data_IF_778935364426
#
_entry.id   IF_778935364426
#
_cell.length_a   1.000
_cell.length_b   1.000
_cell.length_c   1.000
_cell.angle_alpha   90.00
_cell.angle_beta   90.00
_cell.angle_gamma   90.00
#
_symmetry.space_group_name_H-M   'P 1'
#
loop_
_entity.id
_entity.type
_entity.pdbx_description
1 polymer ?
#
# COMPACT_ATOMS: atom_id res chain seq x y z
N UNK A 1 -10.63 -16.55 1.58
CA UNK A 1 -8.70 -16.62 1.29
C UNK A 1 -8.88 -15.10 0.57
N UNK A 2 -7.83 -14.47 0.75
CA UNK A 2 -7.20 -13.64 0.26
C UNK A 2 -6.30 -13.57 -1.19
N UNK A 3 -6.67 -14.41 -1.86
CA UNK A 3 -6.23 -15.15 -3.03
C UNK A 3 -5.58 -14.08 -4.09
N UNK A 4 -4.68 -13.79 -4.62
CA UNK A 4 -3.88 -12.90 -5.41
C UNK A 4 -3.81 -13.48 -7.22
N UNK A 5 -3.78 -12.07 -7.46
CA UNK A 5 -3.94 -12.18 -9.48
C UNK A 5 -2.45 -12.61 -9.63
N UNK A 6 -2.17 -13.68 -9.58
CA UNK A 6 -0.96 -14.52 -9.83
C UNK A 6 -0.25 -14.95 -11.50
N UNK A 7 -1.49 -14.56 -12.78
CA UNK A 7 -1.07 -15.22 -13.52
C UNK A 7 -0.22 -13.58 -14.38
N UNK A 8 1.20 -13.71 -14.37
CA UNK A 8 1.69 -13.12 -15.05
C UNK A 8 1.97 -12.62 -16.58
N UNK A 9 1.25 -13.87 -17.10
CA UNK A 9 1.07 -13.64 -18.77
C UNK A 9 -0.50 -12.72 -19.31
N UNK A 10 -0.97 -12.72 -18.03
CA UNK A 10 -2.24 -11.76 -18.66
C UNK A 10 -2.26 -10.57 -17.91
N UNK A 11 -2.01 -9.39 -18.17
CA UNK A 11 -2.17 -8.16 -17.39
C UNK A 11 -3.92 -7.62 -17.44
N UNK A 12 -4.45 -7.73 -16.00
CA UNK A 12 -5.34 -7.59 -15.72
C UNK A 12 -5.74 -6.17 -15.81
N UNK A 13 -7.29 -6.17 -16.70
CA UNK A 13 -7.74 -4.70 -16.82
C UNK A 13 -8.55 -3.99 -15.61
N UNK A 14 -9.02 -3.20 -15.50
CA UNK A 14 -9.65 -2.44 -14.64
C UNK A 14 -10.92 -2.75 -14.45
N UNK A 15 -11.90 -3.38 -15.10
CA UNK A 15 -12.87 -4.25 -14.79
C UNK A 15 -12.91 -5.29 -14.01
N UNK A 16 -11.76 -6.22 -14.65
CA UNK A 16 -11.10 -7.18 -14.13
C UNK A 16 -10.74 -7.56 -12.87
N UNK A 17 -9.90 -6.33 -12.46
CA UNK A 17 -9.39 -5.62 -11.00
C UNK A 17 -10.38 -5.55 -9.95
N UNK A 18 -11.53 -4.86 -10.28
CA UNK A 18 -12.60 -4.39 -9.67
C UNK A 18 -13.40 -5.70 -9.43
N UNK A 19 -13.81 -6.73 -10.36
CA UNK A 19 -14.65 -7.44 -9.92
C UNK A 19 -13.47 -8.73 -8.78
N UNK A 20 -12.41 -8.83 -9.22
CA UNK A 20 -11.29 -9.57 -8.49
C UNK A 20 -11.42 -8.87 -7.00
N UNK A 21 -11.09 -7.94 -6.55
CA UNK A 21 -10.99 -7.22 -5.73
C UNK A 21 -12.22 -6.62 -4.81
N UNK A 22 -13.63 -6.81 -5.17
CA UNK A 22 -14.95 -6.23 -5.01
C UNK A 22 -15.34 -4.77 -4.80
N UNK A 23 -16.30 -4.97 -4.93
CA UNK A 23 -16.91 -3.40 -5.30
C UNK A 23 -16.47 -2.50 -3.88
N UNK A 24 -16.70 -2.98 -2.47
CA UNK A 24 -16.26 -2.10 -1.87
C UNK A 24 -14.41 -1.71 -1.54
N UNK A 25 -13.88 -2.68 -1.66
CA UNK A 25 -12.34 -2.60 -1.53
C UNK A 25 -11.43 -2.23 -2.88
N UNK A 26 -12.59 -1.94 -4.35
CA UNK A 26 -12.18 -0.89 -5.29
C UNK A 26 -12.65 0.32 -4.81
N UNK A 27 -13.59 0.80 -4.24
CA UNK A 27 -14.16 2.14 -3.59
C UNK A 27 -12.96 2.70 -2.60
N UNK A 28 -12.62 1.92 -1.06
CA UNK A 28 -11.27 2.26 -1.02
C UNK A 28 -10.05 2.33 -1.43
N UNK A 29 -9.67 1.83 -2.73
CA UNK A 29 -9.10 1.62 -3.78
C UNK A 29 -8.62 3.05 -4.05
N UNK A 30 -10.04 3.39 -4.59
CA UNK A 30 -10.11 4.78 -5.50
C UNK A 30 -9.97 5.53 -4.33
N UNK A 31 -10.58 5.66 -3.19
CA UNK A 31 -10.81 6.91 -2.48
C UNK A 31 -9.02 7.09 -2.07
N UNK A 32 -8.34 6.07 -2.28
CA UNK A 32 -6.97 5.82 -1.47
C UNK A 32 -6.00 6.68 -2.47
N UNK A 33 -6.10 6.51 -3.92
CA UNK A 33 -5.80 7.23 -4.91
C UNK A 33 -5.75 8.55 -5.39
N UNK A 34 -7.32 8.96 -4.52
CA UNK A 34 -8.02 10.38 -4.53
C UNK A 34 -7.18 10.76 -3.67
N UNK A 35 -6.85 10.27 -2.44
CA UNK A 35 -6.20 11.26 -1.46
C UNK A 35 -4.54 11.28 -1.64
N UNK A 36 -4.22 10.54 -2.05
CA UNK A 36 -3.03 10.65 -2.65
C UNK A 36 -2.43 11.34 -3.64
N UNK A 37 -3.76 11.74 -4.65
CA UNK A 37 -3.74 12.86 -5.76
C UNK A 37 -3.77 14.13 -5.27
N UNK A 38 -3.84 14.35 -3.99
CA UNK A 38 -4.26 15.53 -3.34
C UNK A 38 -2.54 16.23 -2.55
N UNK A 39 -2.34 14.99 -2.20
CA UNK A 39 -1.00 15.06 -1.48
C UNK A 39 0.00 15.18 -2.51
N UNK A 40 -0.06 14.71 -3.79
CA UNK A 40 1.18 14.15 -4.56
C UNK A 40 0.69 14.26 -5.93
N UNK A 41 2.22 14.77 -6.52
CA UNK A 41 2.08 14.59 -7.83
C UNK A 41 2.21 13.08 -8.36
N UNK A 42 1.09 12.40 -8.25
CA UNK A 42 1.11 10.74 -8.36
C UNK A 42 1.05 10.94 -9.99
N UNK A 43 1.95 9.49 -10.10
CA UNK A 43 1.55 8.37 -11.24
C UNK A 43 1.79 7.24 -10.32
N UNK A 44 0.83 6.36 -11.20
CA UNK A 44 0.18 4.87 -11.17
C UNK A 44 0.69 4.24 -12.63
N UNK A 45 1.12 2.89 -11.96
CA UNK A 45 1.74 1.64 -12.92
C UNK A 45 1.26 0.66 -12.45
N UNK A 46 0.82 -0.21 -13.84
CA UNK A 46 0.22 -1.66 -13.37
C UNK A 46 1.46 -2.65 -13.47
N UNK A 47 1.95 -3.28 -12.49
CA UNK A 47 3.11 -4.27 -12.02
C UNK A 47 2.89 -5.41 -11.70
N UNK A 48 3.69 -6.22 -12.03
CA UNK A 48 3.87 -7.74 -11.45
C UNK A 48 5.55 -8.17 -10.44
N UNK A 49 5.61 -7.29 -9.37
CA UNK A 49 6.51 -6.80 -8.84
C UNK A 49 6.91 -8.12 -8.08
N UNK A 50 7.84 -8.72 -7.70
CA UNK A 50 8.05 -9.62 -6.49
C UNK A 50 7.82 -10.85 -6.69
N UNK A 51 7.06 -11.42 -7.75
CA UNK A 51 6.85 -12.67 -8.47
C UNK A 51 5.48 -13.22 -8.00
N UNK A 52 5.10 -14.48 -7.96
CA UNK A 52 3.54 -15.14 -7.50
C UNK A 52 3.61 -14.93 -6.18
N UNK A 53 4.46 -14.52 -5.00
CA UNK A 53 3.93 -13.73 -3.78
C UNK A 53 3.80 -12.74 -3.38
N UNK A 54 3.01 -12.12 -4.76
CA UNK A 54 2.40 -10.45 -5.04
C UNK A 54 1.69 -10.45 -5.52
N UNK A 55 1.69 -10.65 -6.87
CA UNK A 55 0.87 -10.55 -7.60
C UNK A 55 1.07 -9.28 -8.15
N UNK A 56 -0.59 -8.95 -9.22
CA UNK A 56 -0.52 -7.92 -9.74
C UNK A 56 -0.64 -6.83 -8.97
N UNK A 57 0.03 -5.56 -8.96
CA UNK A 57 -0.97 -4.84 -8.53
C UNK A 57 -0.40 -3.10 -8.88
N UNK A 58 -1.01 -2.14 -7.80
CA UNK A 58 -0.40 -0.69 -9.08
C UNK A 58 0.64 0.18 -8.22
N UNK A 59 2.33 0.26 -8.43
CA UNK A 59 3.41 1.12 -7.87
C UNK A 59 2.64 2.80 -8.09
N UNK A 60 2.42 3.09 -7.20
CA UNK A 60 2.21 4.43 -6.63
C UNK A 60 3.59 5.15 -6.17
N UNK A 61 3.92 6.28 -7.51
CA UNK A 61 5.27 7.45 -6.79
C UNK A 61 4.42 8.90 -6.78
N UNK A 62 5.23 9.03 -6.81
CA UNK A 62 5.35 10.94 -6.69
C UNK A 62 6.81 11.42 -7.46
N UNK A 63 6.45 11.90 -8.71
CA UNK A 63 7.49 12.11 -9.41
C UNK A 63 8.40 11.26 -9.65
N UNK A 64 9.61 10.71 -9.41
CA UNK A 64 10.22 9.51 -9.33
C UNK A 64 10.78 9.05 -8.06
N UNK A 65 10.35 8.79 -7.54
CA UNK A 65 9.84 8.48 -5.74
C UNK A 65 9.01 7.61 -5.52
N UNK A 66 9.44 6.12 -5.52
CA UNK A 66 8.41 5.14 -5.44
C UNK A 66 7.85 5.30 -3.59
N UNK A 67 5.99 5.37 -3.39
CA UNK A 67 5.57 6.03 -2.42
C UNK A 67 5.00 4.16 -1.91
N UNK A 68 4.40 3.64 -2.58
CA UNK A 68 3.78 2.24 -2.05
C UNK A 68 3.25 1.74 -3.17
N UNK A 69 3.31 0.46 -2.84
CA UNK A 69 2.74 -0.43 -4.18
C UNK A 69 1.02 -1.17 -3.47
N UNK A 70 0.04 -1.42 -4.19
CA UNK A 70 -1.27 -1.72 -3.85
C UNK A 70 -1.40 -2.94 -4.77
N UNK A 71 -1.24 -4.19 -3.74
CA UNK A 71 -1.51 -5.36 -4.46
C UNK A 71 -3.07 -5.76 -4.21
N UNK A 72 -3.28 -6.65 -5.25
CA UNK A 72 -4.76 -6.71 -5.52
C UNK A 72 -4.96 -8.58 -4.65
N UNK A 73 -6.16 -8.34 -3.92
CA UNK A 73 -6.41 -9.80 -3.10
C UNK A 73 -7.90 -9.67 -3.44
N UNK A 74 -8.54 -11.11 -3.59
CA UNK A 74 -9.70 -11.46 -3.80
C UNK A 74 -10.50 -11.01 -2.58
N UNK A 75 -11.18 -9.95 -2.61
CA UNK A 75 -12.05 -9.38 -1.60
C UNK A 75 -11.57 -7.95 -0.94
N UNK A 76 -10.15 -8.03 -1.12
CA UNK A 76 -9.28 -7.01 -0.82
C UNK A 76 -7.96 -6.10 -1.42
N UNK A 77 -7.21 -5.51 -1.56
CA UNK A 77 -5.99 -4.78 -0.97
C UNK A 77 -4.88 -4.74 -0.28
N UNK A 78 -3.94 -5.06 -0.71
CA UNK A 78 -2.42 -4.76 0.45
C UNK A 78 -2.30 -3.66 -0.14
N UNK A 79 -1.35 -2.26 0.84
CA UNK A 79 -1.04 -1.44 0.41
C UNK A 79 0.60 -1.72 1.39
N UNK A 80 1.82 -2.12 0.50
CA UNK A 80 2.93 -2.02 0.70
C UNK A 80 3.53 -0.77 0.87
N UNK A 81 4.35 -0.59 1.84
CA UNK A 81 5.70 0.65 2.12
C UNK A 81 6.52 0.50 3.07
N UNK A 82 7.49 0.70 2.15
CA UNK A 82 8.83 0.46 2.67
C UNK A 82 9.50 1.71 3.41
N UNK A 83 9.38 2.37 5.30
CA UNK A 83 10.00 3.02 5.36
C UNK A 83 11.47 2.85 5.70
N UNK A 84 12.34 3.79 5.11
CA UNK A 84 13.86 3.30 5.12
C UNK A 84 14.42 4.35 6.82
N UNK A 85 15.71 3.79 7.01
CA UNK A 85 16.14 3.95 8.49
C UNK A 85 16.16 5.49 8.64
N UNK A 86 16.31 6.27 7.53
CA UNK A 86 16.24 7.75 8.05
C UNK A 86 15.20 8.35 7.87
N UNK A 87 13.62 7.47 8.08
CA UNK A 87 12.43 7.81 8.15
C UNK A 87 11.90 7.69 9.64
N UNK A 88 12.47 6.63 9.89
CA UNK A 88 12.14 6.14 11.06
C UNK A 88 11.61 6.70 12.32
N UNK A 89 12.62 7.71 12.97
CA UNK A 89 12.59 8.25 13.73
C UNK A 89 11.28 9.56 13.83
N UNK A 90 10.61 10.38 12.50
CA UNK A 90 9.60 10.42 12.36
C UNK A 90 7.94 9.71 12.16
N UNK A 91 8.28 8.40 11.57
CA UNK A 91 7.76 7.40 11.60
C UNK A 91 6.92 7.03 12.71
N UNK A 92 7.45 6.86 13.72
CA UNK A 92 7.50 6.13 14.96
C UNK A 92 6.74 7.20 15.83
N UNK A 93 6.72 8.37 15.41
CA UNK A 93 5.90 9.63 16.31
C UNK A 93 4.31 9.40 15.82
N UNK A 94 4.46 9.41 14.47
CA UNK A 94 3.14 8.66 13.59
C UNK A 94 2.27 7.52 13.91
N UNK A 95 3.47 6.91 14.02
CA UNK A 95 3.07 5.36 14.17
C UNK A 95 2.40 5.12 15.90
N UNK A 96 3.15 5.73 16.58
CA UNK A 96 2.46 5.99 18.01
C UNK A 96 1.15 6.07 18.56
N UNK A 97 0.46 6.73 17.87
CA UNK A 97 -0.73 6.91 17.30
C UNK A 97 -2.04 6.66 17.15
N UNK A 98 -1.51 5.33 16.20
CA UNK A 98 -2.28 4.77 15.04
C UNK A 98 -2.81 3.51 15.95
N UNK A 99 -3.73 3.19 15.37
CA UNK A 99 -4.35 1.42 15.61
C UNK A 99 -3.60 0.46 16.52
N UNK A 100 -3.63 -0.40 17.10
CA UNK A 100 -3.17 -1.40 17.70
C UNK A 100 -2.41 -2.15 16.13
N UNK A 101 -3.18 -2.59 14.87
CA UNK A 101 -2.97 -3.25 14.22
C UNK A 101 -1.86 -2.63 13.27
N UNK A 102 -2.03 -1.46 12.77
CA UNK A 102 -0.61 -0.76 12.73
C UNK A 102 0.64 -1.01 13.42
N UNK A 103 0.49 -0.47 14.63
CA UNK A 103 1.37 -0.77 15.53
C UNK A 103 1.91 -2.20 15.42
N UNK A 104 1.29 -3.36 15.40
CA UNK A 104 1.63 -4.47 15.38
C UNK A 104 2.23 -4.87 13.84
N UNK A 105 1.60 -4.37 12.93
CA UNK A 105 2.29 -4.48 11.81
C UNK A 105 4.00 -3.94 11.30
N UNK A 106 3.84 -2.73 12.14
CA UNK A 106 5.22 -1.87 12.43
C UNK A 106 6.33 -2.33 12.87
N UNK A 107 6.13 -3.36 14.45
CA UNK A 107 6.71 -3.84 15.08
C UNK A 107 7.07 -5.40 14.23
N UNK A 108 6.28 -5.85 13.58
CA UNK A 108 7.02 -7.39 12.87
C UNK A 108 6.93 -7.04 11.26
N UNK A 109 7.21 -5.60 11.25
CA UNK A 109 7.66 -5.11 9.95
C UNK A 109 8.46 -6.16 9.23
N UNK A 110 8.53 -6.33 7.62
CA UNK A 110 10.10 -7.51 6.89
C UNK A 110 11.12 -6.10 6.85
N UNK A 111 11.79 -6.74 7.96
CA UNK A 111 13.41 -5.99 7.87
C UNK A 111 14.17 -5.68 6.59
N UNK A 112 13.94 -4.11 6.60
CA UNK A 112 15.14 -3.66 5.01
C UNK A 112 16.19 -2.31 5.75
N UNK A 113 17.40 -2.36 5.81
CA UNK A 113 18.00 -1.17 6.26
C UNK A 113 18.45 -1.79 8.05
N UNK A 114 18.43 -1.31 8.49
CA UNK A 114 19.19 -1.24 10.20
C UNK A 114 18.01 -1.30 10.76
N UNK A 115 17.14 -0.15 10.77
CA UNK A 115 16.23 -0.11 11.55
C UNK A 115 15.04 0.10 10.63
N UNK A 116 14.62 0.48 9.28
CA UNK A 116 13.66 0.51 8.89
C UNK A 116 13.06 -0.97 8.57
N UNK A 117 12.05 -0.75 7.41
CA UNK A 117 11.54 -2.17 6.83
C UNK A 117 10.30 -1.87 6.12
N UNK A 118 9.99 -3.12 5.69
CA UNK A 118 8.30 -2.87 4.86
C UNK A 118 7.07 -3.38 5.45
N UNK A 119 6.44 -2.48 5.40
CA UNK A 119 4.96 -2.88 6.05
C UNK A 119 4.05 -3.25 5.17
N UNK A 120 3.12 -4.65 5.14
CA UNK A 120 1.84 -5.02 4.59
C UNK A 120 1.05 -4.69 5.45
N UNK A 121 0.03 -3.50 4.95
CA UNK A 121 -0.95 -3.68 5.47
C UNK A 121 -2.58 -3.86 4.58
N UNK A 122 -2.64 -4.88 4.90
CA UNK A 122 -4.24 -5.36 3.93
C UNK A 122 -5.66 -4.58 4.42
N UNK A 123 -6.12 -4.03 3.54
CA UNK A 123 -7.51 -2.66 4.21
C UNK A 123 -8.18 -3.49 4.37
N UNK A 124 -9.56 -3.77 4.64
CA UNK A 124 -10.63 -4.39 5.10
C UNK A 124 -12.11 -3.40 5.09
N UNK A 125 -11.66 -2.73 5.59
CA UNK A 125 -12.31 -1.23 6.39
C UNK A 125 -12.21 0.08 6.30
N UNK A 126 -12.93 1.03 6.50
CA UNK A 126 -12.94 2.34 5.62
C UNK A 126 -11.80 3.29 6.01
N UNK A 127 -11.68 2.83 7.46
CA UNK A 127 -11.29 3.54 8.89
C UNK A 127 -10.00 3.19 8.61
N UNK A 128 -9.44 1.85 8.28
CA UNK A 128 -7.98 1.65 7.86
C UNK A 128 -7.25 2.77 6.50
N UNK A 129 -7.86 3.36 5.84
CA UNK A 129 -7.15 3.89 5.04
C UNK A 129 -6.54 5.41 5.50
N UNK A 130 -6.75 6.18 6.60
CA UNK A 130 -6.41 6.66 6.76
C UNK A 130 -4.62 6.26 7.65
N UNK A 131 -5.11 4.69 7.92
CA UNK A 131 -3.45 4.53 8.56
C UNK A 131 -2.49 4.43 7.60
N UNK A 132 -3.15 3.60 6.49
CA UNK A 132 -1.91 3.17 4.82
C UNK A 132 -1.92 4.68 4.31
N UNK A 133 -2.56 5.59 5.08
CA UNK A 133 -2.24 6.70 3.74
C UNK A 133 -1.27 7.78 4.77
N UNK A 134 -1.30 7.34 6.44
CA UNK A 134 -0.40 7.88 7.68
C UNK A 134 1.17 7.01 7.19
N UNK A 135 1.35 5.64 6.80
CA UNK A 135 2.11 4.98 6.53
C UNK A 135 3.02 5.87 5.22
N UNK A 136 2.81 6.13 4.05
CA UNK A 136 3.02 6.82 3.32
C UNK A 136 3.23 8.28 3.48
N UNK A 137 2.52 8.95 4.12
CA UNK A 137 3.43 9.87 4.74
C UNK A 137 4.27 10.14 5.52
N UNK A 138 4.87 8.73 6.39
CA UNK A 138 5.34 8.95 7.20
C UNK A 138 6.96 8.42 6.51
N UNK A 139 7.01 7.65 4.85
CA UNK A 139 7.73 7.24 4.23
C UNK A 139 8.10 8.65 3.09
N UNK A 140 7.16 9.73 3.35
CA UNK A 140 7.21 10.78 2.57
C UNK A 140 6.23 12.11 2.72
N UNK A 141 6.49 12.82 3.56
CA UNK A 141 5.87 14.27 3.52
C UNK A 141 4.61 14.22 2.63
N UNK A 142 3.95 14.81 2.31
CA UNK A 142 2.73 15.74 1.78
C UNK A 142 3.70 16.74 1.32
N UNK A 143 3.34 17.62 -0.04
CA UNK A 143 3.47 18.77 -0.11
C UNK A 143 2.72 19.85 -0.02
#
# INVERSE_FOLDING_TARGET
MFERMLDKSRKPDEAEIREYIGEDSYKRLCQFESILSEQYQLSKELRFPFGNHYGWGYKLSHKSIHLCYAFFEKGAFTITVQIGDRQVPKAEQIIAEMSPKARELWANRYPCGDIGGWIHYRVLEDEELAEVISFVNAKRAPK
#
